data_IF_401729778529
#
_entry.id   IF_401729778529
#
_cell.length_a   1.000
_cell.length_b   1.000
_cell.length_c   1.000
_cell.angle_alpha   90.00
_cell.angle_beta   90.00
_cell.angle_gamma   90.00
#
_symmetry.space_group_name_H-M   'P 1'
#
loop_
_entity.id
_entity.type
_entity.pdbx_description
1 polymer ?
#
# COMPACT_ATOMS: atom_id res chain seq x y z
N UNK A 1 -18.29 -8.49 -27.25
CA UNK A 1 -16.95 -7.53 -27.84
C UNK A 1 -15.57 -7.94 -27.11
N UNK A 2 -14.79 -9.06 -28.26
CA UNK A 2 -13.77 -9.01 -27.69
C UNK A 2 -12.74 -8.32 -27.52
N UNK A 3 -12.19 -8.11 -26.22
CA UNK A 3 -11.14 -6.66 -25.76
C UNK A 3 -9.52 -6.98 -26.93
N UNK A 4 -9.25 -6.06 -27.41
CA UNK A 4 -8.22 -6.55 -27.89
C UNK A 4 -6.75 -6.59 -27.14
N UNK A 5 -5.49 -7.29 -27.04
CA UNK A 5 -4.91 -7.94 -26.16
C UNK A 5 -4.26 -6.32 -26.02
N UNK A 6 -3.00 -6.37 -25.22
CA UNK A 6 -2.29 -5.12 -25.13
C UNK A 6 -1.53 -5.09 -26.33
N UNK A 7 -0.29 -6.41 -26.65
CA UNK A 7 0.12 -5.97 -28.32
C UNK A 7 -0.32 -6.00 -29.10
N UNK A 8 -1.93 -6.20 -29.79
CA UNK A 8 -2.80 -5.81 -30.83
C UNK A 8 -3.06 -4.30 -30.77
N UNK A 9 -3.14 -3.53 -29.53
CA UNK A 9 -3.00 -2.26 -29.41
C UNK A 9 -1.25 -1.64 -29.45
N UNK A 10 -0.65 -2.19 -29.08
CA UNK A 10 0.71 -1.40 -29.27
C UNK A 10 1.18 -1.43 -31.16
N UNK A 11 0.77 -2.93 -31.79
CA UNK A 11 0.61 -2.93 -33.14
C UNK A 11 -0.08 -1.59 -33.89
N UNK A 12 -1.40 -1.30 -33.18
CA UNK A 12 -2.28 -0.44 -33.99
C UNK A 12 -1.58 0.98 -33.94
N UNK A 13 -1.24 1.31 -32.93
CA UNK A 13 -0.66 2.54 -32.45
C UNK A 13 0.75 2.74 -33.73
N UNK A 14 1.46 1.70 -33.69
CA UNK A 14 2.45 1.66 -34.39
C UNK A 14 2.39 2.07 -36.06
N UNK A 15 1.27 0.92 -36.04
CA UNK A 15 0.35 1.18 -37.63
C UNK A 15 0.22 2.73 -38.07
N UNK A 16 -0.39 3.22 -36.88
CA UNK A 16 -1.07 4.28 -36.91
C UNK A 16 0.33 5.61 -37.19
N UNK A 17 0.96 5.50 -36.57
CA UNK A 17 2.36 5.93 -36.34
C UNK A 17 2.94 6.15 -37.45
N UNK A 18 3.33 5.34 -37.99
CA UNK A 18 4.09 4.98 -39.24
C UNK A 18 3.10 5.53 -40.14
N UNK A 19 1.82 5.63 -40.54
CA UNK A 19 1.04 6.24 -41.84
C UNK A 19 1.11 7.76 -41.51
N UNK A 20 1.01 8.20 -40.36
CA UNK A 20 1.02 9.66 -39.87
C UNK A 20 2.45 10.19 -40.35
N UNK A 21 3.61 9.24 -40.09
CA UNK A 21 4.95 9.51 -40.16
C UNK A 21 5.54 10.27 -41.89
N UNK A 22 4.44 9.11 -42.77
CA UNK A 22 4.52 9.09 -43.96
C UNK A 22 3.87 10.01 -44.67
N UNK A 23 2.71 10.43 -43.91
CA UNK A 23 1.79 11.17 -44.72
C UNK A 23 2.35 12.70 -44.20
N UNK A 24 3.28 13.04 -43.32
CA UNK A 24 3.84 14.27 -42.99
C UNK A 24 4.96 14.13 -43.59
N UNK A 25 5.73 13.61 -44.44
CA UNK A 25 7.10 13.45 -44.99
C UNK A 25 6.35 13.90 -46.11
N UNK A 26 5.45 13.13 -46.94
CA UNK A 26 4.86 13.75 -47.90
C UNK A 26 4.57 15.42 -48.31
N UNK A 27 3.85 15.32 -47.10
CA UNK A 27 3.50 16.94 -46.99
C UNK A 27 5.02 18.05 -46.64
N UNK A 28 6.17 17.08 -46.10
CA UNK A 28 7.04 18.04 -45.81
C UNK A 28 8.41 18.00 -47.01
N UNK A 29 8.35 16.91 -47.90
CA UNK A 29 9.10 16.96 -48.59
C UNK A 29 10.39 16.25 -48.38
N UNK A 30 10.43 15.37 -47.13
CA UNK A 30 11.61 15.08 -46.09
C UNK A 30 12.46 14.51 -46.62
N UNK A 31 13.78 13.92 -46.79
CA UNK A 31 14.53 13.00 -47.15
C UNK A 31 14.32 11.70 -46.43
N UNK A 32 15.29 10.52 -46.61
CA UNK A 32 15.29 9.48 -46.06
C UNK A 32 16.09 9.55 -44.67
N UNK A 33 17.02 10.32 -44.81
CA UNK A 33 17.63 10.08 -43.26
C UNK A 33 17.21 11.12 -42.83
N UNK A 34 16.31 11.96 -42.59
CA UNK A 34 15.42 12.95 -41.98
C UNK A 34 14.01 12.37 -41.24
N UNK A 35 13.51 11.61 -42.08
CA UNK A 35 12.78 10.12 -41.86
C UNK A 35 13.14 9.69 -41.03
N UNK A 36 14.16 8.59 -41.03
CA UNK A 36 15.22 8.17 -39.88
C UNK A 36 15.32 9.30 -38.61
N UNK A 37 15.77 10.13 -38.63
CA UNK A 37 16.10 11.03 -37.61
C UNK A 37 14.75 11.00 -36.69
N UNK A 38 13.71 11.88 -37.09
CA UNK A 38 12.03 11.79 -36.90
C UNK A 38 11.68 10.94 -36.56
N UNK A 39 11.91 9.55 -37.22
CA UNK A 39 11.33 8.21 -36.03
C UNK A 39 11.84 7.67 -35.07
N UNK A 40 13.24 7.99 -34.83
CA UNK A 40 14.28 7.85 -33.56
C UNK A 40 13.90 8.50 -32.70
N UNK A 41 13.82 9.94 -33.56
CA UNK A 41 13.64 10.67 -31.99
C UNK A 41 12.22 10.79 -31.37
N UNK A 42 11.10 10.04 -32.11
CA UNK A 42 9.55 9.78 -32.07
C UNK A 42 9.80 8.80 -30.69
N UNK A 43 10.83 7.45 -31.30
CA UNK A 43 10.76 6.08 -30.30
C UNK A 43 11.66 6.77 -28.83
N UNK A 44 12.78 7.98 -28.93
CA UNK A 44 13.09 8.17 -27.66
C UNK A 44 12.41 8.99 -26.92
N UNK A 45 11.52 9.87 -27.57
CA UNK A 45 10.51 10.44 -26.62
C UNK A 45 9.86 9.83 -26.35
N UNK A 46 9.35 8.51 -27.17
CA UNK A 46 8.19 7.60 -26.56
C UNK A 46 8.46 6.68 -25.51
N UNK A 47 10.35 6.50 -25.55
CA UNK A 47 10.67 5.53 -24.43
C UNK A 47 11.12 6.22 -22.99
N UNK A 48 11.19 7.75 -22.97
CA UNK A 48 11.39 8.16 -22.30
C UNK A 48 10.14 8.72 -21.36
N UNK A 49 9.23 8.86 -21.95
CA UNK A 49 8.00 9.20 -21.64
C UNK A 49 7.04 7.55 -20.99
N UNK A 50 7.45 6.76 -21.15
CA UNK A 50 7.01 5.35 -20.99
C UNK A 50 7.98 4.49 -20.23
N UNK A 51 9.40 5.06 -20.18
CA UNK A 51 10.90 4.15 -19.35
C UNK A 51 10.27 3.43 -18.20
N UNK A 52 9.53 4.22 -17.51
CA UNK A 52 8.85 4.01 -16.04
C UNK A 52 8.22 2.52 -16.23
N UNK A 53 7.45 2.59 -17.04
CA UNK A 53 6.59 1.26 -17.49
C UNK A 53 7.14 0.13 -17.84
N UNK A 54 8.40 0.46 -19.11
CA UNK A 54 9.22 -0.63 -19.32
C UNK A 54 10.00 -1.11 -18.57
N UNK A 55 10.73 -0.21 -17.85
CA UNK A 55 11.64 -0.66 -16.57
C UNK A 55 10.58 -1.55 -15.46
N UNK A 56 9.35 -0.83 -15.16
CA UNK A 56 8.65 -1.37 -14.19
C UNK A 56 7.94 -3.20 -14.63
N UNK A 57 7.78 -3.37 -15.81
CA UNK A 57 7.56 -4.31 -16.79
C UNK A 57 8.65 -5.39 -16.69
N UNK A 58 9.72 -5.07 -17.26
CA UNK A 58 11.04 -5.75 -17.11
C UNK A 58 11.58 -6.53 -15.24
N UNK A 59 11.27 -5.43 -14.88
CA UNK A 59 11.40 -5.61 -13.18
C UNK A 59 10.57 -6.78 -12.61
N UNK A 60 9.04 -6.52 -13.19
CA UNK A 60 7.82 -7.66 -12.87
C UNK A 60 8.20 -8.58 -13.25
N UNK A 61 8.47 -8.99 -14.71
CA UNK A 61 8.94 -10.40 -15.33
C UNK A 61 10.20 -10.75 -14.98
N UNK A 62 11.44 -10.39 -14.54
CA UNK A 62 12.41 -10.93 -13.66
C UNK A 62 12.25 -11.15 -12.53
N UNK A 63 11.83 -10.26 -11.56
CA UNK A 63 11.12 -10.88 -10.07
C UNK A 63 10.13 -11.62 -10.04
N UNK A 64 9.42 -12.10 -11.20
CA UNK A 64 8.00 -13.31 -10.83
C UNK A 64 9.51 -14.64 -11.23
N UNK A 65 10.31 -14.65 -12.08
CA UNK A 65 10.58 -15.82 -12.03
C UNK A 65 12.05 -16.25 -10.52
N UNK A 66 12.23 -14.95 -10.17
CA UNK A 66 12.88 -14.76 -8.69
C UNK A 66 11.96 -15.49 -7.61
N UNK A 67 10.42 -15.02 -7.75
CA UNK A 67 9.92 -15.22 -6.55
C UNK A 67 9.33 -17.01 -6.49
N UNK A 68 9.21 -17.28 -8.04
CA UNK A 68 8.74 -18.80 -8.16
C UNK A 68 9.97 -19.43 -7.23
N UNK A 69 11.05 -19.52 -7.41
CA UNK A 69 12.25 -20.30 -6.75
C UNK A 69 11.98 -20.00 -5.39
N UNK A 70 11.65 -18.84 -4.80
CA UNK A 70 11.61 -18.88 -2.97
C UNK A 70 10.92 -20.15 -2.86
N UNK A 71 11.30 -20.71 -1.56
CA UNK A 71 10.58 -21.74 -0.43
C UNK A 71 8.86 -21.20 -0.34
N UNK A 72 7.83 -21.89 -0.45
CA UNK A 72 6.98 -21.65 -0.21
C UNK A 72 6.99 -20.98 1.58
N UNK A 73 5.85 -20.14 1.61
CA UNK A 73 5.74 -19.26 2.76
C UNK A 73 5.15 -20.61 3.76
N UNK A 74 5.14 -20.37 5.21
CA UNK A 74 4.95 -21.64 6.03
C UNK A 74 3.13 -21.46 6.31
N UNK A 75 2.82 -23.01 6.12
CA UNK A 75 1.53 -22.98 6.42
C UNK A 75 0.73 -22.60 7.72
N UNK A 76 0.03 -21.68 7.95
CA UNK A 76 -0.72 -21.30 9.19
C UNK A 76 -0.69 -22.75 10.46
N UNK A 77 -0.63 -22.44 11.19
CA UNK A 77 -0.92 -23.73 11.70
C UNK A 77 -2.13 -24.25 12.81
N UNK A 78 -2.68 -24.95 13.47
CA UNK A 78 -4.36 -24.83 13.86
C UNK A 78 -4.11 -24.47 15.54
N UNK A 79 -4.79 -23.71 15.87
CA UNK A 79 -4.96 -22.60 16.96
C UNK A 79 -4.00 -21.42 16.78
N UNK A 80 -3.41 -21.04 15.45
CA UNK A 80 -1.97 -19.98 15.48
C UNK A 80 -3.18 -18.83 15.75
N UNK A 81 -2.53 -17.74 16.46
CA UNK A 81 -3.08 -16.29 16.14
C UNK A 81 -1.61 -15.24 15.67
N UNK A 82 -2.52 -15.26 14.04
CA UNK A 82 -1.77 -14.04 13.08
C UNK A 82 -2.72 -12.84 13.66
N UNK A 83 -1.50 -11.57 13.80
CA UNK A 83 -1.63 -10.04 13.68
C UNK A 83 -1.28 -9.38 12.57
N UNK A 84 -1.77 -9.01 11.83
CA UNK A 84 -1.15 -8.27 10.99
C UNK A 84 -1.38 -7.15 11.51
N UNK A 85 -0.05 -6.11 10.93
CA UNK A 85 -0.05 -4.51 11.60
C UNK A 85 0.26 -3.64 9.62
N UNK A 86 -1.19 -3.17 9.85
CA UNK A 86 -1.67 -2.61 8.05
C UNK A 86 -1.54 -0.97 8.73
N UNK A 87 -0.34 -0.26 7.38
CA UNK A 87 -0.54 0.99 7.93
C UNK A 87 -2.00 1.90 7.08
N UNK A 88 -2.29 1.31 6.31
CA UNK A 88 -3.20 1.97 5.69
C UNK A 88 -4.81 0.82 5.62
N UNK A 89 -6.26 1.16 5.52
CA UNK A 89 -7.10 0.17 4.61
C UNK A 89 -6.86 -0.48 2.93
N UNK A 90 -6.10 -1.27 2.71
CA UNK A 90 -6.22 -1.85 1.44
C UNK A 90 -4.75 -2.90 2.27
N UNK A 91 -3.99 -2.46 2.70
CA UNK A 91 -2.79 -3.20 3.14
C UNK A 91 -3.05 -4.77 3.32
N UNK A 92 -4.62 -4.76 4.04
CA UNK A 92 -4.35 -6.60 4.53
C UNK A 92 -4.56 -7.36 3.05
N UNK A 93 -5.21 -6.75 2.13
CA UNK A 93 -5.56 -7.08 1.38
C UNK A 93 -4.59 -7.56 0.21
N UNK A 94 -3.74 -6.60 -0.30
CA UNK A 94 -2.60 -6.53 -0.84
C UNK A 94 -1.78 -7.60 -0.27
N UNK A 95 -1.23 -7.78 1.00
CA UNK A 95 0.08 -8.11 1.52
C UNK A 95 -0.52 -9.74 1.72
N UNK A 96 -1.96 -9.85 2.05
CA UNK A 96 -2.12 -11.10 2.96
C UNK A 96 -3.14 -11.50 2.73
N UNK A 97 -4.21 -11.25 1.74
CA UNK A 97 -5.56 -11.70 1.70
C UNK A 97 -5.32 -13.39 1.96
N UNK A 98 -4.72 -14.10 1.17
CA UNK A 98 -4.73 -15.46 1.46
C UNK A 98 -3.55 -16.35 2.30
N UNK A 99 -3.14 -15.57 3.11
CA UNK A 99 -2.42 -15.86 4.16
C UNK A 99 -3.58 -16.00 5.70
N UNK A 100 -4.87 -14.89 5.88
CA UNK A 100 -5.48 -14.54 6.64
C UNK A 100 -6.22 -15.61 6.26
N UNK A 101 -7.35 -15.89 5.22
CA UNK A 101 -8.24 -16.94 4.71
C UNK A 101 -7.66 -18.41 4.93
N UNK A 102 -6.28 -18.10 5.09
CA UNK A 102 -5.33 -19.84 5.10
C UNK A 102 -5.97 -20.09 6.48
N UNK A 103 -5.11 -19.50 7.49
CA UNK A 103 -4.91 -19.27 9.00
C UNK A 103 -6.87 -19.74 9.27
N UNK A 104 -7.79 -18.92 9.11
CA UNK A 104 -9.08 -19.23 9.33
C UNK A 104 -9.37 -20.50 9.02
N UNK A 105 -9.31 -20.96 7.99
CA UNK A 105 -9.70 -22.26 7.21
C UNK A 105 -9.39 -23.50 7.99
N UNK A 106 -7.60 -22.88 8.74
CA UNK A 106 -7.13 -23.92 9.73
C UNK A 106 -7.33 -23.76 11.24
N UNK A 107 -8.21 -22.95 11.34
CA UNK A 107 -9.11 -23.02 12.64
C UNK A 107 -8.18 -21.48 13.46
N UNK A 108 -7.07 -21.65 13.62
CA UNK A 108 -6.33 -19.75 13.37
C UNK A 108 -7.23 -18.99 14.05
N UNK A 109 -6.68 -17.35 15.23
CA UNK A 109 -7.16 -16.28 14.67
C UNK A 109 -6.90 -15.44 13.69
N UNK A 110 -6.98 -14.52 13.51
CA UNK A 110 -6.60 -13.44 12.63
C UNK A 110 -7.09 -12.13 13.22
N UNK A 111 -6.05 -11.28 13.74
CA UNK A 111 -6.36 -10.11 14.02
C UNK A 111 -5.94 -8.82 13.15
N UNK A 112 -6.06 -7.79 12.77
CA UNK A 112 -5.96 -6.55 11.96
C UNK A 112 -5.79 -5.65 12.74
N UNK A 113 -4.74 -4.50 12.56
CA UNK A 113 -5.06 -3.44 13.11
C UNK A 113 -4.15 -2.51 12.05
N UNK A 114 -5.52 -1.74 11.99
CA UNK A 114 -4.76 -0.35 10.93
C UNK A 114 -4.57 0.99 11.97
N UNK A 115 -3.40 1.50 11.51
CA UNK A 115 -2.62 1.83 12.09
C UNK A 115 -3.50 3.58 12.21
N UNK A 116 -3.95 3.67 10.61
CA UNK A 116 -4.24 4.81 9.98
C UNK A 116 -6.15 4.66 9.51
N UNK A 117 -6.73 5.64 9.09
CA UNK A 117 -8.11 4.79 8.44
C UNK A 117 -7.97 5.65 6.92
N UNK A 118 -6.68 5.91 6.37
CA UNK A 118 -6.49 6.11 4.99
C UNK A 118 -7.08 7.51 4.88
N UNK A 119 -6.82 8.42 5.54
CA UNK A 119 -7.40 10.48 5.49
C UNK A 119 -6.91 10.94 4.46
N UNK A 120 -5.59 10.44 3.97
CA UNK A 120 -4.91 11.07 3.18
C UNK A 120 -4.51 10.61 1.66
N UNK A 121 -5.72 10.15 1.54
CA UNK A 121 -5.65 9.84 -0.13
C UNK A 121 -6.47 10.59 -1.14
N UNK A 122 -5.90 11.54 -1.50
CA UNK A 122 -6.70 12.72 -2.29
C UNK A 122 -7.61 11.89 -3.36
N UNK A 123 -6.69 11.67 -4.38
CA UNK A 123 -7.74 10.64 -5.65
C UNK A 123 -8.76 10.07 -5.05
N UNK A 124 -9.21 9.19 -3.95
CA UNK A 124 -10.11 8.52 -3.82
C UNK A 124 -11.10 9.77 -2.81
N UNK A 125 -10.89 11.11 -2.57
CA UNK A 125 -11.94 12.10 -2.11
C UNK A 125 -12.60 12.62 -2.90
N UNK A 126 -12.31 12.21 -4.65
CA UNK A 126 -13.53 12.38 -5.70
C UNK A 126 -13.43 14.29 -6.12
N UNK A 127 -12.39 14.88 -5.30
CA UNK A 127 -12.00 16.30 -6.01
C UNK A 127 -10.44 16.47 -6.05
N UNK A 128 -10.11 17.54 -6.80
CA UNK A 128 -8.66 17.23 -6.75
C UNK A 128 -7.80 18.07 -5.97
N UNK A 129 -8.97 18.85 -5.22
CA UNK A 129 -8.61 19.71 -4.01
C UNK A 129 -9.31 19.33 -2.83
N UNK A 130 -9.24 18.40 -2.26
CA UNK A 130 -10.77 17.63 -0.78
C UNK A 130 -10.65 18.57 -0.08
N UNK A 131 -11.23 19.34 0.52
CA UNK A 131 -11.69 20.01 1.90
C UNK A 131 -11.26 18.76 2.80
N UNK A 132 -10.48 19.17 4.25
CA UNK A 132 -10.23 18.62 5.06
C UNK A 132 -11.61 17.72 6.01
N UNK A 133 -12.93 18.01 5.21
CA UNK A 133 -13.70 17.35 6.34
C UNK A 133 -14.78 16.35 5.10
N UNK A 134 -13.97 16.46 3.92
CA UNK A 134 -13.94 15.64 2.58
C UNK A 134 -13.02 14.24 3.27
N UNK A 135 -11.92 14.43 3.17
CA UNK A 135 -11.31 13.40 3.99
C UNK A 135 -11.34 13.09 5.23
N UNK A 136 -11.91 13.48 6.17
CA UNK A 136 -12.42 13.02 7.69
C UNK A 136 -13.50 11.88 6.84
N UNK A 137 -14.50 12.26 5.73
CA UNK A 137 -15.45 11.80 5.56
C UNK A 137 -15.20 10.26 4.79
N UNK A 138 -13.68 10.60 4.13
CA UNK A 138 -13.02 9.39 3.55
C UNK A 138 -12.68 8.41 3.90
N UNK A 139 -11.86 8.88 5.34
CA UNK A 139 -11.72 8.17 6.65
C UNK A 139 -12.40 6.91 7.02
N UNK A 140 -13.57 7.65 7.33
CA UNK A 140 -15.38 6.31 7.78
C UNK A 140 -15.61 5.71 6.98
N UNK A 141 -15.44 6.38 5.25
CA UNK A 141 -15.69 5.21 3.97
C UNK A 141 -14.63 4.38 3.80
N UNK A 142 -13.08 4.87 3.78
CA UNK A 142 -12.46 3.07 4.33
C UNK A 142 -12.52 2.26 5.33
N UNK A 143 -12.54 2.70 6.33
CA UNK A 143 -12.48 1.85 7.30
C UNK A 143 -14.23 0.99 7.16
N UNK A 144 -14.60 1.48 6.42
CA UNK A 144 -16.38 0.27 5.91
C UNK A 144 -15.59 -0.19 5.12
N UNK A 145 -15.09 0.36 4.03
CA UNK A 145 -14.76 -0.72 3.09
C UNK A 145 -13.93 -1.85 3.29
N UNK A 146 -12.78 -1.43 4.45
CA UNK A 146 -12.08 -2.49 4.59
C UNK A 146 -12.86 -3.54 5.73
N UNK A 147 -13.23 -2.95 6.23
CA UNK A 147 -14.51 -4.10 7.06
C UNK A 147 -15.39 -5.09 6.02
N UNK A 148 -15.71 -4.68 5.00
CA UNK A 148 -15.77 -5.65 3.87
C UNK A 148 -15.14 -6.06 3.59
N UNK A 149 -14.05 -6.00 3.19
CA UNK A 149 -12.85 -6.50 2.80
C UNK A 149 -12.76 -7.90 3.85
N UNK A 150 -12.64 -7.64 4.66
CA UNK A 150 -12.32 -8.73 6.12
C UNK A 150 -13.63 -9.90 5.95
N UNK A 151 -14.63 -9.14 6.13
CA UNK A 151 -15.86 -10.35 5.75
C UNK A 151 -16.10 -11.37 4.60
N UNK A 152 -15.41 -10.47 3.20
CA UNK A 152 -15.08 -10.86 2.24
C UNK A 152 -14.39 -11.98 2.58
N UNK A 153 -13.22 -11.92 3.33
CA UNK A 153 -12.35 -13.48 3.92
C UNK A 153 -13.02 -14.32 4.52
N UNK A 154 -14.03 -13.82 5.25
CA UNK A 154 -14.27 -14.45 6.36
C UNK A 154 -14.04 -14.05 7.88
N UNK A 155 -14.11 -12.95 7.99
CA UNK A 155 -12.98 -12.55 9.10
C UNK A 155 -14.49 -11.77 9.83
N UNK A 156 -14.78 -12.18 11.11
CA UNK A 156 -15.66 -11.03 11.99
C UNK A 156 -15.28 -9.92 12.15
N UNK A 157 -16.68 -9.21 12.30
CA UNK A 157 -15.96 -7.80 12.51
C UNK A 157 -15.18 -7.42 13.72
N UNK A 158 -15.04 -7.97 14.98
CA UNK A 158 -13.98 -7.75 15.73
C UNK A 158 -12.34 -8.14 15.59
N UNK A 159 -12.09 -8.72 14.60
CA UNK A 159 -11.09 -8.81 14.54
C UNK A 159 -10.36 -8.09 13.18
N UNK A 160 -10.69 -6.28 13.78
CA UNK A 160 -10.42 -5.07 13.18
C UNK A 160 -10.31 -4.15 14.19
N UNK A 161 -9.24 -3.45 14.27
CA UNK A 161 -8.68 -2.60 15.28
C UNK A 161 -8.14 -1.69 14.39
N UNK A 162 -8.92 -0.31 14.50
CA UNK A 162 -8.80 0.84 13.81
C UNK A 162 -7.75 1.84 14.89
N UNK A 163 -6.34 2.40 14.52
CA UNK A 163 -6.12 3.22 15.92
C UNK A 163 -6.58 4.75 15.22
N UNK A 164 -7.03 4.91 13.98
CA UNK A 164 -7.30 6.31 13.70
C UNK A 164 -6.03 7.97 13.71
N UNK A 165 -4.81 6.96 13.79
CA UNK A 165 -3.39 7.81 13.81
C UNK A 165 -3.45 8.38 12.31
N UNK A 166 -2.73 9.79 11.72
CA UNK A 166 -2.98 10.99 10.17
C UNK A 166 -2.20 9.64 9.58
N UNK A 167 -2.78 9.39 8.44
CA UNK A 167 -2.45 8.81 6.92
C UNK A 167 -1.14 9.93 6.93
N UNK A 168 -0.11 9.66 5.63
CA UNK A 168 0.87 10.16 5.60
C UNK A 168 1.47 10.82 6.78
N UNK A 169 1.19 10.68 8.33
CA UNK A 169 2.16 11.17 9.29
C UNK A 169 2.62 10.51 9.88
N UNK A 170 3.04 8.54 10.01
CA UNK A 170 3.42 7.82 10.96
C UNK A 170 5.21 8.27 11.18
N UNK A 171 5.41 8.05 10.20
CA UNK A 171 6.65 8.63 10.12
C UNK A 171 7.61 10.31 10.84
N UNK A 172 6.30 11.35 10.84
CA UNK A 172 6.43 12.26 11.51
C UNK A 172 6.50 11.93 12.93
N UNK A 173 5.56 10.99 13.21
CA UNK A 173 5.35 10.64 14.75
C UNK A 173 6.34 9.64 15.28
N UNK A 174 6.80 9.15 14.35
CA UNK A 174 8.03 7.87 14.79
C UNK A 174 9.18 8.81 14.88
N UNK A 175 9.51 10.28 14.47
CA UNK A 175 10.48 11.17 14.28
C UNK A 175 10.39 11.95 14.87
N UNK A 176 10.00 13.32 14.60
CA UNK A 176 10.16 14.41 14.56
C UNK A 176 8.91 14.88 15.79
N UNK A 177 7.63 13.87 15.71
CA UNK A 177 6.61 14.36 16.61
C UNK A 177 6.42 12.83 17.68
N UNK A 178 7.44 12.25 18.01
CA UNK A 178 7.25 11.36 19.29
C UNK A 178 6.66 11.30 20.33
N UNK A 179 7.15 12.70 20.97
CA UNK A 179 6.25 13.53 22.15
C UNK A 179 5.31 14.65 22.18
N UNK A 180 5.60 15.64 20.76
CA UNK A 180 4.67 16.55 20.33
C UNK A 180 4.22 16.32 19.39
N UNK A 181 2.69 16.58 19.95
CA UNK A 181 1.50 16.61 18.87
C UNK A 181 1.51 16.85 17.68
N UNK A 182 1.54 16.20 16.90
CA UNK A 182 0.99 16.63 15.60
C UNK A 182 0.21 17.06 14.81
N UNK A 183 -0.27 17.91 13.93
CA UNK A 183 -1.11 18.23 13.39
C UNK A 183 -1.62 17.88 11.80
N UNK A 184 -2.28 16.97 11.38
CA UNK A 184 -2.47 16.17 9.74
C UNK A 184 -2.97 17.47 9.04
N UNK A 185 -2.07 17.86 8.11
CA UNK A 185 -2.59 18.91 7.01
C UNK A 185 -3.69 18.50 6.26
N UNK A 186 -4.11 17.25 6.29
CA UNK A 186 -5.10 16.48 5.16
C UNK A 186 -6.59 16.90 6.22
N UNK A 187 -6.55 16.71 7.69
CA UNK A 187 -7.69 16.69 8.13
C UNK A 187 -7.85 18.21 8.84
N UNK A 188 -6.53 18.38 9.35
CA UNK A 188 -6.49 19.18 10.69
C UNK A 188 -7.01 18.77 12.44
N UNK A 189 -6.49 17.32 11.60
CA UNK A 189 -6.81 16.52 13.45
C UNK A 189 -5.12 16.34 13.96
N UNK A 190 -5.74 16.80 15.39
CA UNK A 190 -4.27 16.56 16.14
C UNK A 190 -4.61 14.93 17.06
N UNK A 191 -5.72 14.53 17.20
CA UNK A 191 -5.98 13.61 17.87
C UNK A 191 -6.89 12.46 17.22
N UNK A 192 -6.99 11.46 17.58
CA UNK A 192 -7.93 10.39 17.26
C UNK A 192 -9.69 10.53 17.34
N UNK A 193 -10.44 11.20 16.39
CA UNK A 193 -11.49 11.20 16.67
C UNK A 193 -12.46 10.76 15.46
N UNK A 194 -11.96 9.56 14.90
CA UNK A 194 -13.13 8.61 13.92
C UNK A 194 -13.87 7.55 14.85
N UNK A 195 -15.19 7.75 15.22
CA UNK A 195 -16.28 6.67 15.58
C UNK A 195 -15.62 5.24 14.89
N UNK A 196 -15.48 4.22 16.11
CA UNK A 196 -15.19 3.13 15.95
C UNK A 196 -13.43 2.41 15.83
N UNK A 197 -12.90 3.73 16.12
CA UNK A 197 -11.51 3.60 16.30
C UNK A 197 -11.02 3.04 17.73
N UNK A 198 -10.11 2.28 17.70
CA UNK A 198 -9.77 1.24 19.27
C UNK A 198 -9.62 2.51 20.61
N UNK A 199 -9.66 3.59 20.32
CA UNK A 199 -9.31 4.60 21.85
C UNK A 199 -9.55 6.29 21.04
N UNK A 200 -10.49 6.70 21.28
CA UNK A 200 -10.83 7.95 20.97
C UNK A 200 -10.20 9.31 21.93
N UNK A 201 -9.58 10.62 20.99
CA UNK A 201 -8.90 11.63 21.62
C UNK A 201 -7.37 11.15 22.28
N UNK A 202 -7.08 9.93 21.51
CA UNK A 202 -5.60 10.11 21.66
C UNK A 202 -4.88 10.73 20.95
N UNK A 203 -3.83 11.33 21.30
CA UNK A 203 -2.99 12.86 20.98
C UNK A 203 -2.49 11.96 19.94
N UNK A 204 -2.09 12.68 18.79
CA UNK A 204 -1.24 12.25 17.24
C UNK A 204 0.35 12.34 17.94
N UNK A 205 1.16 11.35 18.37
CA UNK A 205 2.07 11.39 19.18
C UNK A 205 3.03 9.78 18.73
N UNK A 206 3.82 9.95 18.25
CA UNK A 206 4.38 8.29 18.71
C UNK A 206 4.49 7.59 19.45
N UNK A 207 4.47 8.63 20.53
CA UNK A 207 4.57 7.58 22.49
C UNK A 207 3.11 7.21 22.26
N UNK A 208 1.82 7.66 22.23
CA UNK A 208 0.88 7.48 22.03
C UNK A 208 0.72 5.92 21.54
N UNK A 209 1.14 6.18 19.93
CA UNK A 209 0.85 4.92 19.10
C UNK A 209 1.42 3.84 19.31
N UNK A 210 2.96 4.18 20.11
CA UNK A 210 3.21 2.65 20.32
C UNK A 210 2.84 2.16 21.39
N UNK A 211 2.79 3.24 22.94
CA UNK A 211 1.81 2.67 23.55
C UNK A 211 0.59 1.37 23.47
N UNK A 212 -0.18 2.51 22.32
CA UNK A 212 -1.17 1.50 21.73
C UNK A 212 -0.82 0.41 21.06
N UNK A 213 -0.21 0.12 20.76
CA UNK A 213 0.49 -0.91 20.34
C UNK A 213 0.57 -2.25 20.81
N UNK A 214 1.38 -1.26 22.20
CA UNK A 214 2.12 -2.32 23.19
C UNK A 214 1.21 -2.94 23.64
N UNK A 215 -0.25 -2.49 24.36
CA UNK A 215 -1.16 -2.59 24.52
C UNK A 215 -1.82 -3.69 24.32
N UNK A 216 -2.03 -3.99 22.50
CA UNK A 216 -2.93 -4.75 21.81
C UNK A 216 -1.95 -5.77 21.80
N UNK A 217 -0.89 -6.07 21.53
CA UNK A 217 0.04 -7.21 22.02
C UNK A 217 0.27 -7.86 22.53
N UNK A 218 0.23 -6.88 24.24
CA UNK A 218 -0.14 -7.88 25.50
C UNK A 218 -1.28 -8.59 25.58
N UNK A 219 -2.10 -7.49 25.01
CA UNK A 219 -3.83 -8.09 24.91
C UNK A 219 -4.02 -9.33 24.32
N UNK A 220 -3.89 -9.61 22.82
CA UNK A 220 -4.10 -10.10 22.15
C UNK A 220 -2.99 -11.48 21.68
N UNK A 221 -1.77 -11.07 22.15
CA UNK A 221 -0.67 -12.43 22.75
C UNK A 221 -0.53 -12.92 21.42
N UNK A 222 -0.46 -12.17 20.02
CA UNK A 222 -0.08 -13.01 19.09
C UNK A 222 1.31 -14.52 18.98
N UNK A 223 0.66 -15.39 17.88
CA UNK A 223 1.82 -16.48 17.79
C UNK A 223 2.71 -15.87 17.17
N UNK A 224 2.16 -14.97 15.53
CA UNK A 224 2.77 -14.64 14.31
C UNK A 224 2.51 -12.88 14.45
N UNK A 225 3.03 -12.18 14.16
CA UNK A 225 2.87 -10.58 13.74
C UNK A 225 3.42 -10.58 12.73
N UNK A 226 2.75 -9.96 11.37
CA UNK A 226 2.80 -9.92 10.48
C UNK A 226 3.09 -8.01 10.07
N UNK A 227 4.19 -7.89 9.87
CA UNK A 227 4.37 -5.82 9.44
C UNK A 227 5.07 -5.93 8.04
N UNK A 228 4.92 -4.49 7.89
CA UNK A 228 5.44 -4.20 6.52
C UNK A 228 6.94 -4.37 6.53
N UNK A 229 7.37 -4.59 5.77
CA UNK A 229 9.06 -4.75 6.14
C UNK A 229 9.51 -2.92 6.10
N UNK A 230 10.92 -3.16 6.97
CA UNK A 230 11.41 -1.48 7.11
C UNK A 230 12.02 -1.41 5.59
N UNK A 231 12.16 -1.86 4.41
CA UNK A 231 12.80 -1.57 3.24
C UNK A 231 11.42 -1.33 2.27
N UNK A 232 10.51 -1.26 2.90
CA UNK A 232 9.33 -0.76 1.82
C UNK A 232 9.28 0.65 1.77
N UNK A 233 9.03 1.31 -0.10
CA UNK A 233 9.72 2.81 -0.26
C UNK A 233 8.20 3.66 0.51
N UNK A 234 6.90 3.11 1.08
CA UNK A 234 6.08 4.40 1.98
C UNK A 234 6.55 4.62 3.21
N UNK A 235 6.75 5.40 3.60
CA UNK A 235 6.99 6.22 4.35
C UNK A 235 6.40 5.47 6.04
N UNK A 236 4.83 5.65 5.51
CA UNK A 236 3.73 4.86 6.79
C UNK A 236 4.62 3.37 7.01
N UNK A 237 4.84 2.57 5.76
CA UNK A 237 5.22 1.35 5.99
C UNK A 237 6.44 1.09 7.53
N UNK A 238 7.14 2.14 6.53
CA UNK A 238 8.30 1.82 7.24
C UNK A 238 8.25 2.47 8.94
N UNK A 239 7.49 3.56 9.42
CA UNK A 239 7.61 3.69 10.51
C UNK A 239 6.47 2.92 10.87
N UNK A 240 5.41 2.08 10.55
CA UNK A 240 4.70 1.17 11.14
C UNK A 240 5.63 -0.04 10.75
N UNK A 241 6.68 -0.15 10.69
CA UNK A 241 7.52 -1.56 10.81
C UNK A 241 8.44 -0.94 12.08
N UNK A 242 8.60 0.32 12.30
CA UNK A 242 9.91 0.26 13.20
C UNK A 242 8.97 0.73 14.89
N UNK A 243 7.98 0.84 14.76
CA UNK A 243 7.22 0.72 15.80
C UNK A 243 6.27 -0.37 16.23
N UNK A 244 6.21 -1.28 15.37
CA UNK A 244 5.56 -2.31 15.47
C UNK A 244 7.01 -3.45 16.05
N UNK A 245 7.92 -3.16 15.68
CA UNK A 245 9.33 -3.93 16.10
C UNK A 245 9.75 -3.46 17.68
N UNK A 246 9.50 -2.09 18.03
CA UNK A 246 9.64 -1.68 19.07
C UNK A 246 8.58 -1.83 20.30
N UNK A 247 7.47 -1.94 19.48
CA UNK A 247 6.66 -2.56 20.82
C UNK A 247 6.18 -4.16 21.25
N UNK A 248 7.39 -5.05 20.04
CA UNK A 248 6.98 -6.49 20.21
C UNK A 248 8.60 -6.55 20.58
N UNK A 249 9.64 -6.18 20.78
CA UNK A 249 10.53 -5.91 21.26
C UNK A 249 10.24 -5.59 23.25
N UNK A 250 9.74 -4.75 23.60
CA UNK A 250 8.99 -4.51 24.78
C UNK A 250 8.39 -5.39 25.32
N UNK A 251 7.97 -6.07 24.68
CA UNK A 251 7.32 -7.71 25.04
C UNK A 251 7.60 -8.89 24.80
N UNK A 252 9.25 -8.96 24.42
CA UNK A 252 9.68 -10.40 24.34
C UNK A 252 9.04 -11.02 23.18
N UNK A 253 8.66 -10.25 21.86
CA UNK A 253 7.95 -11.35 20.83
C UNK A 253 8.79 -10.95 19.78
N UNK A 254 9.94 -10.40 19.70
CA UNK A 254 10.78 -10.17 18.62
C UNK A 254 10.79 -11.69 17.57
N UNK A 255 11.31 -12.84 18.12
CA UNK A 255 10.90 -14.26 17.34
C UNK A 255 9.90 -14.36 17.06
N UNK A 256 8.47 -13.65 16.79
CA UNK A 256 7.34 -13.91 16.24
C UNK A 256 7.16 -13.08 15.28
N UNK A 257 7.82 -12.09 14.46
CA UNK A 257 7.95 -11.17 13.58
C UNK A 257 8.73 -11.38 11.98
N UNK A 258 7.17 -11.18 11.43
CA UNK A 258 7.17 -11.91 9.45
C UNK A 258 7.40 -10.31 9.00
N UNK A 259 7.54 -10.38 7.82
CA UNK A 259 7.64 -9.46 7.12
C UNK A 259 6.65 -9.11 6.00
N UNK A 260 6.20 -8.17 5.17
CA UNK A 260 5.78 -8.56 4.00
C UNK A 260 5.81 -6.84 3.13
N UNK A 261 6.09 -6.80 1.81
CA UNK A 261 6.71 -6.01 1.14
C UNK A 261 5.38 -5.51 0.09
N UNK A 262 4.80 -4.29 0.05
CA UNK A 262 3.73 -3.71 -0.62
C UNK A 262 4.54 -3.02 -1.86
N UNK A 263 5.40 -2.25 -1.66
CA UNK A 263 5.99 -0.78 -2.71
C UNK A 263 7.45 -0.82 -2.29
N UNK A 264 7.38 -2.03 -3.30
CA UNK A 264 8.89 -2.88 -3.88
C UNK A 264 10.07 -1.56 -4.50
N UNK A 265 10.15 0.05 -4.09
CA UNK A 265 11.09 0.71 -5.04
C UNK A 265 10.50 1.30 -5.99
N UNK A 266 10.85 1.00 -7.29
CA UNK A 266 10.45 1.48 -8.35
C UNK A 266 9.23 1.53 -8.95
N UNK A 267 7.85 0.14 -8.51
CA UNK A 267 6.88 -0.21 -8.70
C UNK A 267 5.80 0.55 -7.68
N UNK A 268 5.36 2.01 -8.05
CA UNK A 268 4.28 2.40 -7.91
C UNK A 268 3.19 1.46 -8.31
N UNK A 269 2.43 1.33 -7.40
CA UNK A 269 0.96 0.60 -7.27
C UNK A 269 0.20 1.33 -8.66
#
# INVERSE_FOLDING_TARGET
>A
MRRLAPWQWLLLLLALYLVLAEALRLWLGLLWAERVGLILAALGVWAFINGRFIFAYYHALTTSFRVRRLPPYPEPQPGEHLLLLAPHPDDEVLAAAGLLRRTLLRGGRVSVVYLTSGDAFDLAAGSPLPSKEAMRRLALRRMVEAWRGLEALGLPRDSAYFLGFPDQGLFALFTTHYYLPYESPYTGLRAVAYPGCYRLGLPYTGKALEATLVELLATLKPSRILLPSPLDAHRDHQATAYLGMQAAASLGMEGRLEYYLIHGGYQYP
#
